data_IF_456971112863
#
_entry.id   IF_456971112863
#
_cell.length_a   1.000
_cell.length_b   1.000
_cell.length_c   1.000
_cell.angle_alpha   90.00
_cell.angle_beta   90.00
_cell.angle_gamma   90.00
#
_symmetry.space_group_name_H-M   'P 1'
#
loop_
_entity.id
_entity.type
_entity.pdbx_description
1 polymer ?
#
# COMPACT_ATOMS: atom_id res chain seq x y z
N UNK A 1 11.50 15.68 -41.91
CA UNK A 1 10.60 14.43 -41.85
C UNK A 1 9.47 15.23 -40.75
N UNK A 2 8.33 15.54 -41.00
CA UNK A 2 6.89 16.04 -40.48
C UNK A 2 5.83 14.65 -40.41
N UNK A 3 5.67 14.30 -39.71
CA UNK A 3 4.51 13.76 -39.33
C UNK A 3 3.17 14.32 -39.29
N UNK A 4 2.65 14.75 -40.74
CA UNK A 4 1.11 15.28 -40.10
C UNK A 4 0.17 14.05 -39.38
N UNK A 5 -0.34 14.84 -38.45
CA UNK A 5 -0.79 13.90 -37.38
C UNK A 5 -2.57 13.99 -38.38
N UNK A 6 -2.75 14.10 -39.35
CA UNK A 6 -3.93 14.08 -40.53
C UNK A 6 -5.23 12.51 -40.43
N UNK A 7 -5.69 12.96 -39.48
CA UNK A 7 -6.48 11.42 -39.82
C UNK A 7 -7.74 12.01 -40.93
N UNK A 8 -7.44 10.98 -42.41
CA UNK A 8 -8.57 11.15 -43.31
C UNK A 8 -10.07 11.04 -42.55
N UNK A 9 -10.79 12.14 -43.53
CA UNK A 9 -12.06 12.29 -43.24
C UNK A 9 -12.63 11.17 -44.00
N UNK A 10 -13.76 9.75 -43.59
CA UNK A 10 -14.22 9.14 -44.20
C UNK A 10 -15.27 9.63 -44.93
N UNK A 11 -15.27 9.55 -46.42
CA UNK A 11 -15.89 10.17 -46.95
C UNK A 11 -17.15 9.00 -47.11
N UNK A 12 -18.22 9.26 -46.25
CA UNK A 12 -19.50 8.93 -46.60
C UNK A 12 -20.11 7.23 -47.25
N UNK A 13 -19.52 6.78 -47.19
CA UNK A 13 -19.57 4.76 -47.63
C UNK A 13 -19.68 3.68 -46.83
N UNK A 14 -19.19 4.15 -45.41
CA UNK A 14 -18.65 3.42 -44.06
C UNK A 14 -20.16 2.67 -43.92
N UNK A 15 -20.42 1.39 -43.25
CA UNK A 15 -20.86 1.19 -42.59
C UNK A 15 -21.29 1.72 -41.64
N UNK A 16 -23.05 2.74 -41.49
CA UNK A 16 -23.57 3.55 -40.61
C UNK A 16 -23.83 2.19 -39.37
N UNK A 17 -22.60 2.39 -38.52
CA UNK A 17 -22.99 2.44 -37.12
C UNK A 17 -24.47 2.45 -36.41
N UNK A 18 -25.23 1.12 -36.19
CA UNK A 18 -26.37 1.33 -35.77
C UNK A 18 -26.23 1.94 -34.11
N UNK A 19 -26.93 2.77 -33.97
CA UNK A 19 -27.10 3.41 -32.40
C UNK A 19 -27.43 2.63 -31.54
N UNK A 20 -25.98 2.32 -31.09
CA UNK A 20 -26.09 1.25 -30.23
C UNK A 20 -26.47 2.29 -28.85
N UNK A 21 -27.51 1.75 -27.75
CA UNK A 21 -28.03 2.35 -27.29
C UNK A 21 -26.84 1.88 -25.91
N UNK A 22 -26.56 2.51 -25.50
CA UNK A 22 -25.43 2.50 -24.32
C UNK A 22 -26.38 2.48 -22.72
N UNK A 23 -26.76 1.20 -22.86
CA UNK A 23 -27.51 1.03 -21.48
C UNK A 23 -26.28 1.32 -20.27
N UNK A 24 -27.14 2.16 -19.71
CA UNK A 24 -26.43 3.11 -18.55
C UNK A 24 -25.64 1.82 -17.33
N UNK A 25 -24.45 1.44 -17.48
CA UNK A 25 -24.02 0.45 -16.72
C UNK A 25 -24.24 1.10 -15.27
N UNK A 26 -24.69 0.26 -14.39
CA UNK A 26 -24.99 0.40 -12.84
C UNK A 26 -23.62 0.38 -12.44
N UNK A 27 -23.09 1.99 -12.48
CA UNK A 27 -21.72 2.21 -11.99
C UNK A 27 -21.75 1.95 -10.45
N UNK A 28 -21.65 0.74 -10.09
CA UNK A 28 -21.31 0.09 -8.45
C UNK A 28 -20.13 -0.39 -8.13
N UNK A 29 -19.69 0.01 -7.42
CA UNK A 29 -17.95 -1.40 -7.29
C UNK A 29 -18.89 -2.63 -6.89
N UNK A 30 -17.67 -3.03 -7.39
CA UNK A 30 -18.22 -4.95 -6.36
C UNK A 30 -18.31 -4.82 -5.20
N UNK A 31 -19.21 -5.84 -4.55
CA UNK A 31 -18.90 -6.08 -3.14
C UNK A 31 -17.98 -6.05 -2.31
N UNK A 32 -17.91 -5.44 -1.27
CA UNK A 32 -16.50 -5.07 -0.29
C UNK A 32 -15.76 -4.07 -1.07
N UNK A 33 -15.55 -3.14 -2.41
CA UNK A 33 -15.22 -1.82 -2.59
C UNK A 33 -16.21 -0.87 -2.10
N UNK A 34 -15.61 0.53 -1.98
CA UNK A 34 -16.48 1.86 -1.62
C UNK A 34 -15.90 2.59 -2.92
N UNK A 35 -16.91 3.17 -3.53
CA UNK A 35 -16.81 3.98 -4.67
C UNK A 35 -16.40 5.46 -4.21
N UNK A 36 -14.97 5.34 -4.04
CA UNK A 36 -14.24 7.04 -3.56
C UNK A 36 -14.29 7.57 -4.42
N UNK A 37 -14.48 9.36 -4.44
CA UNK A 37 -14.72 10.44 -5.60
C UNK A 37 -13.24 10.34 -5.77
N UNK A 38 -13.33 9.98 -7.16
CA UNK A 38 -11.46 10.57 -7.70
C UNK A 38 -11.34 12.01 -7.66
N UNK A 39 -10.71 12.96 -7.25
CA UNK A 39 -10.19 14.35 -7.60
C UNK A 39 -9.21 14.86 -8.93
N UNK A 40 -8.70 13.70 -9.07
CA UNK A 40 -8.05 13.87 -10.46
C UNK A 40 -8.59 13.70 -12.08
N UNK A 41 -7.98 14.53 -13.10
CA UNK A 41 -8.69 14.62 -14.34
C UNK A 41 -10.27 14.56 -14.10
N UNK A 42 -11.18 14.12 -15.20
CA UNK A 42 -12.35 14.50 -15.52
C UNK A 42 -12.89 14.56 -14.56
N UNK A 43 -12.66 13.55 -13.15
CA UNK A 43 -13.44 13.20 -12.15
C UNK A 43 -14.18 11.86 -12.26
N UNK A 44 -14.95 11.82 -11.37
CA UNK A 44 -15.27 10.43 -11.32
C UNK A 44 -15.12 9.74 -10.04
N UNK A 45 -16.03 8.38 -9.54
CA UNK A 45 -15.27 7.47 -8.88
C UNK A 45 -14.42 6.11 -9.32
N UNK A 46 -13.60 6.02 -8.11
CA UNK A 46 -12.91 4.98 -8.16
C UNK A 46 -13.35 3.98 -6.78
N UNK A 47 -13.29 2.36 -7.47
CA UNK A 47 -13.29 1.76 -6.51
C UNK A 47 -12.11 0.76 -5.44
N UNK A 48 -11.95 1.39 -4.19
CA UNK A 48 -10.94 1.03 -3.15
C UNK A 48 -11.50 0.00 -2.44
N UNK A 49 -10.59 -0.18 -1.99
CA UNK A 49 -10.68 -1.78 -0.91
C UNK A 49 -10.62 -1.12 0.68
N UNK A 50 -11.81 -0.56 1.27
CA UNK A 50 -11.45 0.29 2.67
C UNK A 50 -11.10 -0.38 3.47
N UNK A 51 -11.31 -1.83 3.38
CA UNK A 51 -10.86 -2.77 4.42
C UNK A 51 -9.51 -3.16 5.01
N UNK A 52 -8.66 -3.42 3.27
CA UNK A 52 -7.60 -3.59 3.54
C UNK A 52 -6.74 -2.74 2.99
N UNK A 53 -6.56 -1.60 2.43
CA UNK A 53 -6.47 -0.55 1.44
C UNK A 53 -5.32 0.13 2.38
N UNK A 54 -4.30 0.51 3.09
CA UNK A 54 -3.37 1.60 3.94
C UNK A 54 -3.94 2.82 3.44
N UNK A 55 -3.73 3.30 2.40
CA UNK A 55 -4.36 4.60 1.79
C UNK A 55 -5.72 5.14 1.85
N UNK A 56 -6.47 3.98 1.63
CA UNK A 56 -7.85 4.27 1.92
C UNK A 56 -8.31 3.66 3.05
N UNK A 57 -7.76 3.58 4.23
CA UNK A 57 -8.33 2.58 5.66
C UNK A 57 -9.76 2.90 5.92
N UNK A 58 -10.86 2.37 5.97
CA UNK A 58 -11.73 2.88 6.79
C UNK A 58 -13.12 3.71 5.74
N UNK A 59 -12.43 4.08 4.88
CA UNK A 59 -13.28 5.04 3.77
C UNK A 59 -12.65 5.87 3.19
N UNK A 60 -12.99 6.54 2.35
CA UNK A 60 -12.72 7.87 1.29
C UNK A 60 -11.39 8.51 1.85
N UNK A 61 -10.36 8.66 1.61
CA UNK A 61 -9.62 10.04 1.69
C UNK A 61 -9.90 11.73 1.08
N UNK A 62 -9.95 12.17 1.27
CA UNK A 62 -10.61 13.45 0.84
C UNK A 62 -8.88 14.11 0.38
N UNK A 63 -8.78 14.99 -0.10
CA UNK A 63 -8.00 15.64 -0.88
C UNK A 63 -6.94 16.32 0.11
N UNK A 64 -7.26 16.63 1.16
CA UNK A 64 -6.82 16.91 2.74
C UNK A 64 -6.12 16.41 3.94
N UNK A 65 -6.06 15.33 3.27
CA UNK A 65 -6.23 13.44 3.94
C UNK A 65 -7.19 13.36 5.31
N UNK A 66 -8.32 14.47 5.22
CA UNK A 66 -9.46 13.87 5.93
C UNK A 66 -10.49 13.55 4.89
N UNK A 67 -11.23 12.85 5.43
CA UNK A 67 -12.38 12.17 5.10
C UNK A 67 -13.00 11.03 6.01
N UNK A 68 -13.38 10.35 5.25
CA UNK A 68 -14.32 8.96 6.15
C UNK A 68 -13.42 8.20 6.26
N UNK A 69 -12.33 7.92 5.39
CA UNK A 69 -11.35 7.02 6.24
C UNK A 69 -10.19 7.68 6.13
N UNK A 70 -9.05 6.96 6.61
CA UNK A 70 -7.75 7.60 6.84
C UNK A 70 -6.57 6.82 6.31
N UNK A 71 -5.40 7.69 5.51
CA UNK A 71 -4.34 6.89 5.06
C UNK A 71 -3.28 6.48 6.07
N UNK A 72 -3.32 5.07 6.51
CA UNK A 72 -2.42 4.68 7.58
C UNK A 72 -0.75 5.39 7.07
N UNK A 73 -0.70 5.30 5.89
CA UNK A 73 1.19 5.44 5.11
C UNK A 73 1.66 6.56 5.64
N UNK A 74 0.54 7.70 5.85
CA UNK A 74 1.09 8.92 6.66
C UNK A 74 1.88 8.93 7.99
N UNK A 75 1.12 7.92 9.03
CA UNK A 75 1.41 7.27 10.21
C UNK A 75 3.15 7.79 10.42
N UNK A 76 3.38 8.72 11.51
CA UNK A 76 4.95 9.19 11.71
C UNK A 76 5.68 8.19 12.30
N UNK A 77 6.65 8.28 11.85
CA UNK A 77 7.46 7.18 12.35
C UNK A 77 7.33 5.64 12.01
N UNK A 78 6.13 4.99 11.04
CA UNK A 78 5.90 3.95 10.78
C UNK A 78 7.16 3.99 9.43
N UNK A 79 7.41 2.55 9.56
CA UNK A 79 8.10 1.93 8.01
C UNK A 79 6.97 1.07 7.50
N UNK A 80 6.16 0.14 7.77
CA UNK A 80 5.11 -0.62 7.58
C UNK A 80 3.66 -0.41 8.44
N UNK A 81 2.40 0.05 7.84
CA UNK A 81 1.51 0.09 8.11
C UNK A 81 0.23 -0.93 7.66
N UNK A 82 -0.30 -1.54 7.87
CA UNK A 82 -1.40 -2.32 6.94
C UNK A 82 -3.18 -1.75 7.59
N UNK A 83 -4.20 -1.79 6.61
CA UNK A 83 -5.36 -1.54 7.36
C UNK A 83 -6.22 -2.49 7.58
N UNK A 84 -6.60 -3.33 8.43
CA UNK A 84 -7.16 -4.53 9.18
C UNK A 84 -8.59 -4.22 9.35
N UNK A 85 -9.43 -4.59 8.69
CA UNK A 85 -11.06 -4.69 9.12
C UNK A 85 -10.95 -3.07 9.37
N UNK A 86 -11.07 -2.33 8.46
CA UNK A 86 -11.12 -0.66 8.55
C UNK A 86 -10.45 -0.07 9.62
N UNK A 87 -9.42 -0.97 10.08
CA UNK A 87 -8.25 0.02 11.20
C UNK A 87 -6.64 0.04 10.51
N UNK A 88 -6.01 1.27 11.30
CA UNK A 88 -4.81 1.14 10.90
C UNK A 88 -3.99 0.71 12.22
N UNK A 89 -3.39 -0.08 11.89
CA UNK A 89 -2.25 -1.44 12.57
C UNK A 89 -0.78 -1.00 11.82
N UNK A 90 0.28 -0.61 12.48
CA UNK A 90 1.38 -0.29 12.55
C UNK A 90 2.47 -1.81 12.52
N UNK A 91 2.43 -2.27 11.28
CA UNK A 91 3.73 -3.58 11.66
C UNK A 91 5.03 -3.04 12.36
N UNK A 92 5.40 -2.06 11.44
CA UNK A 92 7.16 -2.13 11.80
C UNK A 92 6.89 -0.57 12.01
N UNK A 93 7.62 0.10 12.93
CA UNK A 93 8.50 1.66 13.16
C UNK A 93 9.54 1.42 12.06
N UNK A 94 9.91 2.65 12.12
CA UNK A 94 11.13 2.92 11.72
C UNK A 94 12.49 2.66 12.74
N UNK A 95 13.73 2.89 12.41
CA UNK A 95 15.07 3.09 13.26
C UNK A 95 15.29 4.47 14.01
N UNK A 96 14.69 3.56 15.69
CA UNK A 96 15.00 4.72 16.65
C UNK A 96 13.71 5.17 16.80
N UNK A 97 12.43 4.52 16.74
CA UNK A 97 11.22 4.50 17.11
C UNK A 97 10.80 2.89 17.61
N UNK A 98 9.48 2.97 17.72
CA UNK A 98 9.13 2.07 18.75
C UNK A 98 7.50 2.07 18.88
N UNK A 99 6.66 0.79 18.67
CA UNK A 99 5.63 0.89 18.35
C UNK A 99 4.80 1.05 19.49
N UNK A 100 3.47 1.83 19.84
CA UNK A 100 3.05 1.96 20.87
C UNK A 100 2.25 0.75 21.57
N UNK A 101 1.66 0.43 22.62
CA UNK A 101 1.06 -0.83 23.12
C UNK A 101 -0.13 -1.19 22.71
N UNK A 102 -0.67 0.26 21.92
CA UNK A 102 -2.19 0.19 21.35
C UNK A 102 -1.78 -0.25 19.72
N UNK A 103 -0.45 -0.62 19.49
CA UNK A 103 0.07 -0.36 17.98
C UNK A 103 -0.19 0.26 16.89
N UNK A 104 -0.84 1.33 17.42
CA UNK A 104 -1.37 2.45 16.00
C UNK A 104 -0.45 3.18 15.37
N UNK A 105 0.43 3.52 16.50
CA UNK A 105 1.48 4.58 16.55
C UNK A 105 2.88 4.29 16.62
N UNK A 106 4.12 5.07 16.56
CA UNK A 106 5.24 4.79 16.34
C UNK A 106 5.49 5.69 17.65
N UNK A 107 6.29 6.08 18.36
CA UNK A 107 6.93 6.51 19.73
C UNK A 107 8.68 6.43 19.64
N UNK A 108 9.12 7.88 19.84
CA UNK A 108 10.62 7.76 19.78
C UNK A 108 11.29 7.18 20.83
N UNK A 109 11.89 6.33 20.58
CA UNK A 109 12.92 5.40 21.62
C UNK A 109 13.53 7.08 22.62
N UNK A 110 13.17 7.61 23.39
CA UNK A 110 13.62 8.52 23.94
C UNK A 110 15.39 7.93 24.78
N UNK A 111 16.25 8.29 24.96
CA UNK A 111 17.48 7.61 25.13
C UNK A 111 17.43 7.40 26.55
N UNK A 112 16.53 7.86 27.08
CA UNK A 112 16.17 7.05 28.72
C UNK A 112 16.08 5.75 29.12
N UNK A 113 15.83 5.06 27.76
CA UNK A 113 15.38 3.49 28.14
C UNK A 113 16.12 2.10 27.34
N UNK A 114 17.43 2.44 27.16
CA UNK A 114 18.40 1.72 26.56
C UNK A 114 18.44 0.06 26.57
N UNK A 115 16.87 -0.33 27.26
CA UNK A 115 16.59 -1.98 27.80
C UNK A 115 16.19 -2.83 27.29
N UNK A 116 14.80 -2.37 26.43
CA UNK A 116 13.31 -2.85 26.38
C UNK A 116 13.08 -2.89 25.32
N UNK A 117 13.38 -4.36 24.47
CA UNK A 117 12.87 -5.03 23.45
C UNK A 117 12.86 -4.69 21.74
N UNK A 118 14.06 -4.90 21.41
CA UNK A 118 14.56 -5.25 19.87
C UNK A 118 13.64 -6.19 19.62
N UNK A 119 12.77 -6.72 19.74
CA UNK A 119 12.14 -7.78 18.55
C UNK A 119 12.30 -7.88 17.41
N UNK A 120 13.47 -7.69 17.09
CA UNK A 120 14.11 -8.20 15.54
C UNK A 120 13.33 -9.78 15.38
N UNK A 121 12.94 -9.78 14.04
CA UNK A 121 12.40 -11.38 13.47
C UNK A 121 14.04 -11.98 13.43
N UNK A 122 14.59 -12.84 14.39
CA UNK A 122 15.94 -13.64 14.05
C UNK A 122 15.82 -14.55 12.91
N UNK A 123 16.00 -14.47 11.78
CA UNK A 123 16.10 -14.62 10.53
C UNK A 123 17.42 -15.99 11.05
N UNK A 124 17.98 -16.82 11.49
CA UNK A 124 19.11 -17.57 11.74
C UNK A 124 19.82 -17.75 10.97
N UNK A 125 20.66 -16.78 10.64
CA UNK A 125 22.01 -16.86 10.03
C UNK A 125 22.83 -17.70 10.61
N UNK A 126 22.88 -18.72 10.11
CA UNK A 126 23.83 -19.94 10.20
C UNK A 126 24.91 -19.38 10.59
N UNK A 127 26.08 -18.64 11.15
CA UNK A 127 27.67 -18.25 11.12
C UNK A 127 27.68 -19.10 12.22
N UNK A 128 28.65 -20.43 11.59
CA UNK A 128 29.14 -21.52 11.74
C UNK A 128 30.86 -20.63 11.94
N UNK A 129 31.05 -20.94 12.76
CA UNK A 129 32.24 -19.94 13.01
C UNK A 129 33.42 -21.11 13.46
N UNK A 130 34.56 -20.29 12.65
CA UNK A 130 35.75 -20.80 12.35
C UNK A 130 36.99 -21.44 13.73
N UNK A 131 36.25 -22.33 14.54
CA UNK A 131 37.70 -22.32 15.33
C UNK A 131 36.26 -23.89 16.53
N UNK A 132 36.81 -24.76 15.80
CA UNK A 132 36.79 -25.62 16.97
C UNK A 132 36.62 -26.90 16.04
N UNK A 133 37.75 -28.16 15.83
CA UNK A 133 38.47 -29.11 16.01
C UNK A 133 40.10 -29.47 15.25
N UNK A 134 40.77 -29.07 16.14
CA UNK A 134 41.73 -29.84 15.64
C UNK A 134 41.78 -31.20 16.20
N UNK A 135 42.38 -32.36 15.70
CA UNK A 135 42.92 -33.13 15.84
C UNK A 135 41.58 -34.89 15.82
N UNK A 136 42.49 -35.25 14.42
CA UNK A 136 42.91 -36.54 14.24
C UNK A 136 43.63 -36.72 13.00
N UNK A 137 44.59 -36.61 12.96
CA UNK A 137 45.71 -38.23 13.02
C UNK A 137 45.50 -38.62 11.34
N UNK A 138 46.44 -38.55 10.26
CA UNK A 138 47.06 -39.54 9.71
C UNK A 138 47.01 -41.02 10.19
N UNK A 139 47.09 -41.83 9.71
CA UNK A 139 46.58 -42.98 8.88
C UNK A 139 45.87 -43.30 8.62
N UNK A 140 45.43 -44.07 6.98
CA UNK A 140 46.46 -44.64 6.12
C UNK A 140 46.37 -44.47 5.12
#
# INVERSE_FOLDING_TARGET
MVSDNVCPNTTGSGPVGTAISRKKRDLRCAQGFTACPRYSGRGGFDCVDTENDPESCGGCVGLDGEGTGTDCTATKGASVTRCVKRSCVVDSCRKGWVKSIDGTSCVLVSRSSRGVHAQGTEVKRKSTSSAKRAIRAKIF
#
